data_IF_532491699855
#
_entry.id   IF_532491699855
#
_cell.length_a   1.000
_cell.length_b   1.000
_cell.length_c   1.000
_cell.angle_alpha   90.00
_cell.angle_beta   90.00
_cell.angle_gamma   90.00
#
_symmetry.space_group_name_H-M   'P 1'
#
loop_
_entity.id
_entity.type
_entity.pdbx_description
1 polymer ?
#
# COMPACT_ATOMS: atom_id res chain seq x y z
N UNK A 1 1.40 24.08 25.04
CA UNK A 1 0.58 22.84 24.73
C UNK A 1 -0.83 22.96 23.47
N UNK A 2 -0.57 22.85 22.15
CA UNK A 2 -1.42 23.33 21.04
C UNK A 2 -2.86 22.90 21.65
N UNK A 3 -3.87 24.03 21.32
CA UNK A 3 -5.47 24.13 21.36
C UNK A 3 -5.87 22.77 20.47
N UNK A 4 -5.21 22.55 19.36
CA UNK A 4 -5.59 21.33 18.53
C UNK A 4 -5.18 20.43 18.86
N UNK A 5 -4.45 19.65 19.70
CA UNK A 5 -4.06 18.51 20.54
C UNK A 5 -5.22 18.30 21.77
N UNK A 6 -5.68 19.35 22.28
CA UNK A 6 -6.68 19.46 23.45
C UNK A 6 -8.18 18.93 22.59
N UNK A 7 -8.84 19.58 21.40
CA UNK A 7 -9.62 19.84 20.26
C UNK A 7 -9.77 18.05 20.26
N UNK A 8 -9.01 17.48 19.66
CA UNK A 8 -8.94 16.10 19.10
C UNK A 8 -8.42 14.99 19.90
N UNK A 9 -8.46 15.53 21.54
CA UNK A 9 -8.99 14.25 22.56
C UNK A 9 -10.28 14.16 22.88
N UNK A 10 -11.49 15.12 22.60
CA UNK A 10 -12.71 15.21 22.67
C UNK A 10 -13.62 14.95 21.76
N UNK A 11 -12.78 14.36 20.71
CA UNK A 11 -13.69 13.92 19.30
C UNK A 11 -13.77 12.14 19.42
N UNK A 12 -14.83 11.45 19.55
CA UNK A 12 -14.45 9.88 19.40
C UNK A 12 -13.94 9.16 18.21
N UNK A 13 -12.68 8.66 18.49
CA UNK A 13 -11.95 7.58 17.48
C UNK A 13 -12.66 7.64 16.22
N UNK A 14 -13.78 6.87 16.28
CA UNK A 14 -14.94 6.39 15.80
C UNK A 14 -15.46 7.68 14.58
N UNK A 15 -15.93 9.27 14.77
CA UNK A 15 -16.09 9.91 13.84
C UNK A 15 -14.90 10.50 13.04
N UNK A 16 -13.64 10.69 13.68
CA UNK A 16 -12.30 11.18 12.96
C UNK A 16 -12.45 10.00 12.12
N UNK A 17 -12.57 9.17 11.95
CA UNK A 17 -12.23 7.74 11.42
C UNK A 17 -13.10 7.58 9.91
N UNK A 18 -14.58 8.33 10.64
CA UNK A 18 -15.40 8.43 9.13
C UNK A 18 -15.17 9.80 8.60
N UNK A 19 -14.72 10.57 9.51
CA UNK A 19 -14.37 11.52 8.50
C UNK A 19 -13.27 10.88 7.45
N UNK A 20 -12.62 10.81 8.24
CA UNK A 20 -11.21 10.09 7.46
C UNK A 20 -11.49 9.33 6.42
N UNK A 21 -12.87 8.45 6.06
CA UNK A 21 -12.95 7.78 5.16
C UNK A 21 -13.76 8.48 3.70
N UNK A 22 -14.64 9.19 4.51
CA UNK A 22 -15.35 10.56 3.55
C UNK A 22 -14.48 10.92 2.60
N UNK A 23 -13.21 11.54 3.51
CA UNK A 23 -12.65 12.04 2.45
C UNK A 23 -11.17 11.33 1.48
N UNK A 24 -11.29 10.61 2.01
CA UNK A 24 -10.91 9.30 1.08
C UNK A 24 -11.71 8.60 0.09
N UNK A 25 -13.10 8.75 0.18
CA UNK A 25 -14.11 8.15 -0.48
C UNK A 25 -14.38 9.54 -1.87
N UNK A 26 -14.10 10.32 -1.25
CA UNK A 26 -14.53 11.85 -2.32
C UNK A 26 -13.15 11.73 -3.16
N UNK A 27 -11.79 12.03 -2.33
CA UNK A 27 -10.70 11.72 -3.45
C UNK A 27 -10.79 10.81 -4.28
N UNK A 28 -10.84 9.51 -4.11
CA UNK A 28 -11.16 8.22 -5.34
C UNK A 28 -11.83 9.05 -6.09
N UNK A 29 -13.16 9.72 -5.74
CA UNK A 29 -14.25 9.45 -6.57
C UNK A 29 -13.83 10.80 -7.60
N UNK A 30 -13.34 11.92 -7.34
CA UNK A 30 -12.81 12.91 -7.71
C UNK A 30 -11.68 13.09 -8.62
N UNK A 31 -10.87 11.74 -8.60
CA UNK A 31 -9.93 11.42 -9.46
C UNK A 31 -10.21 9.99 -10.34
N UNK A 32 -11.45 9.55 -10.39
CA UNK A 32 -11.72 8.42 -10.76
C UNK A 32 -11.01 7.16 -10.85
N UNK A 33 -10.61 6.68 -9.53
CA UNK A 33 -10.28 5.53 -9.30
C UNK A 33 -8.43 5.06 -9.99
N UNK A 34 -7.85 6.02 -10.04
CA UNK A 34 -6.48 5.56 -11.15
C UNK A 34 -5.80 4.33 -11.30
N UNK A 35 -5.62 3.88 -9.95
CA UNK A 35 -5.15 2.60 -9.56
C UNK A 35 -5.51 1.57 -10.92
N UNK A 36 -7.05 1.73 -11.01
CA UNK A 36 -7.62 0.42 -11.55
C UNK A 36 -6.81 0.73 -12.98
N UNK A 37 -6.49 1.39 -13.57
CA UNK A 37 -5.86 1.21 -15.10
C UNK A 37 -4.28 0.96 -14.75
N UNK A 38 -4.08 0.41 -13.65
CA UNK A 38 -2.25 0.48 -13.41
C UNK A 38 -2.03 -1.50 -12.81
N UNK A 39 -1.40 -2.15 -12.80
CA UNK A 39 -0.80 -2.96 -12.37
C UNK A 39 -0.17 -2.40 -10.78
N UNK A 40 -1.02 -2.38 -9.56
CA UNK A 40 -0.52 -1.91 -8.29
C UNK A 40 -0.25 -2.79 -7.83
N UNK A 41 0.89 -2.63 -7.22
CA UNK A 41 2.03 -3.49 -6.21
C UNK A 41 2.27 -2.73 -4.92
N UNK A 42 1.23 -2.78 -3.47
CA UNK A 42 1.31 -2.43 -2.53
C UNK A 42 2.44 -3.47 -1.64
N UNK A 43 3.29 -2.19 -0.82
CA UNK A 43 4.36 -3.38 0.38
C UNK A 43 4.36 -2.41 1.43
N UNK A 44 4.36 -3.85 2.66
CA UNK A 44 3.67 -3.54 3.79
C UNK A 44 5.33 -4.25 4.39
N UNK A 45 5.21 -3.55 5.36
CA UNK A 45 6.06 -4.29 6.88
C UNK A 45 6.55 -3.67 7.89
N UNK A 46 7.23 -3.72 8.40
CA UNK A 46 8.08 -3.31 10.20
C UNK A 46 9.42 -2.22 9.46
N UNK A 47 10.00 -2.36 8.76
CA UNK A 47 11.24 -2.45 7.94
C UNK A 47 11.66 -2.90 6.86
N UNK A 48 12.35 -1.62 5.96
CA UNK A 48 12.99 -2.71 4.58
C UNK A 48 11.65 -2.08 3.70
N UNK A 49 10.75 -1.85 4.48
CA UNK A 49 9.57 -1.43 2.96
C UNK A 49 9.87 0.08 1.54
N UNK A 50 11.08 0.74 2.17
CA UNK A 50 11.68 1.69 1.13
C UNK A 50 12.37 0.95 -0.07
N UNK A 51 13.45 -0.02 0.97
CA UNK A 51 14.34 -0.48 0.15
C UNK A 51 13.22 -1.12 -1.08
N UNK A 52 12.54 -2.75 -0.36
CA UNK A 52 12.00 -3.31 -1.40
C UNK A 52 11.34 -2.40 -2.70
N UNK A 53 10.30 -1.09 -2.38
CA UNK A 53 9.91 -0.07 -3.30
C UNK A 53 10.74 -0.06 -4.56
N UNK A 54 11.91 0.97 -3.79
CA UNK A 54 13.00 0.98 -4.66
C UNK A 54 13.45 -0.65 -5.96
N UNK A 55 14.00 -1.44 -5.06
CA UNK A 55 14.28 -2.57 -5.76
C UNK A 55 13.46 -3.08 -7.02
N UNK A 56 12.06 -3.32 -6.91
CA UNK A 56 10.90 -3.57 -7.42
C UNK A 56 10.39 -2.70 -8.55
N UNK A 57 11.01 -1.17 -8.32
CA UNK A 57 10.94 -0.24 -9.04
C UNK A 57 12.22 0.01 -10.17
N UNK A 58 13.31 -0.15 -9.34
CA UNK A 58 14.18 -0.28 -10.83
C UNK A 58 14.57 -1.65 -11.61
N UNK A 59 14.24 -2.78 -11.11
CA UNK A 59 13.90 -3.75 -11.37
C UNK A 59 12.87 -3.86 -12.60
N UNK A 60 12.13 -3.44 -12.27
CA UNK A 60 10.47 -3.10 -13.61
C UNK A 60 11.38 -1.74 -14.47
N UNK A 61 11.54 -1.14 -14.19
CA UNK A 61 12.22 -0.23 -15.21
C UNK A 61 13.43 -0.63 -15.93
N UNK A 62 14.13 -1.11 -15.67
CA UNK A 62 15.38 -2.19 -16.22
C UNK A 62 14.57 -3.07 -17.21
N UNK A 63 13.77 -3.49 -16.89
CA UNK A 63 12.97 -4.33 -17.99
C UNK A 63 11.79 -3.61 -18.96
N UNK A 64 12.03 -2.56 -18.73
CA UNK A 64 11.68 -1.51 -20.05
C UNK A 64 10.17 -1.22 -19.77
N UNK A 65 9.64 -1.17 -18.24
CA UNK A 65 8.74 -0.68 -18.11
C UNK A 65 8.16 0.76 -17.26
N UNK A 66 7.29 1.61 -18.01
CA UNK A 66 7.05 2.57 -17.13
C UNK A 66 6.43 2.65 -16.00
N UNK A 67 7.02 3.04 -14.75
CA UNK A 67 6.92 2.38 -13.47
C UNK A 67 6.83 3.88 -12.93
N UNK A 68 5.73 3.66 -11.70
CA UNK A 68 5.16 4.75 -10.28
C UNK A 68 5.53 4.26 -9.06
N UNK A 69 6.16 4.91 -8.45
CA UNK A 69 6.59 4.97 -7.00
C UNK A 69 5.99 5.89 -6.22
N UNK A 70 5.97 5.48 -5.20
CA UNK A 70 5.19 6.28 -3.57
C UNK A 70 5.87 5.95 -2.53
N UNK A 71 6.84 6.30 -2.16
CA UNK A 71 7.65 5.48 -0.88
C UNK A 71 8.04 6.73 -0.08
N UNK A 72 8.62 6.55 1.40
CA UNK A 72 8.81 7.41 2.26
C UNK A 72 9.98 8.29 1.77
N UNK A 73 10.92 7.95 1.22
CA UNK A 73 12.08 8.49 0.58
C UNK A 73 11.43 9.55 -0.63
N UNK A 74 11.18 8.90 -1.88
CA UNK A 74 11.24 9.68 -2.96
C UNK A 74 9.40 8.98 -3.69
N UNK A 75 9.18 9.89 -4.83
CA UNK A 75 8.04 9.73 -5.61
C UNK A 75 8.59 9.66 -6.90
N UNK A 76 8.15 8.66 -7.57
CA UNK A 76 8.48 8.47 -8.77
C UNK A 76 7.33 8.56 -9.84
N UNK A 77 7.46 9.12 -11.03
CA UNK A 77 6.42 9.27 -11.99
C UNK A 77 6.93 8.71 -13.58
N UNK A 78 7.15 8.09 -13.78
CA UNK A 78 7.92 7.44 -15.36
C UNK A 78 9.66 7.62 -15.04
N UNK A 79 9.73 8.49 -15.29
CA UNK A 79 11.40 8.86 -15.58
C UNK A 79 11.44 10.14 -14.65
N UNK A 80 9.98 11.25 -13.67
CA UNK A 80 10.59 12.11 -12.77
C UNK A 80 10.29 11.22 -11.40
N UNK A 81 11.60 12.08 -10.96
CA UNK A 81 12.09 11.34 -9.57
C UNK A 81 11.83 13.20 -8.67
N UNK A 82 11.17 12.57 -7.67
CA UNK A 82 11.25 13.93 -7.07
C UNK A 82 11.41 13.45 -5.04
N UNK A 83 11.70 14.04 -4.39
CA UNK A 83 11.99 13.73 -2.64
C UNK A 83 10.55 13.70 -2.42
N UNK A 84 9.95 12.90 -1.48
CA UNK A 84 8.82 12.76 -0.72
C UNK A 84 9.18 14.01 0.27
N UNK A 85 8.48 15.31 -0.03
CA UNK A 85 7.93 16.94 0.62
C UNK A 85 7.36 16.46 1.65
N UNK A 86 5.80 15.33 1.78
CA UNK A 86 5.15 15.27 2.42
C UNK A 86 5.16 14.72 3.94
N UNK A 87 6.45 14.46 4.09
CA UNK A 87 6.89 13.82 5.48
C UNK A 87 6.11 12.51 5.74
N UNK A 88 5.99 12.01 5.00
CA UNK A 88 4.64 10.72 5.01
C UNK A 88 4.96 10.11 4.03
N UNK A 89 5.04 8.61 4.35
CA UNK A 89 4.81 7.56 3.29
C UNK A 89 3.63 7.61 2.74
N UNK A 90 3.17 7.63 3.23
CA UNK A 90 1.33 7.49 2.28
C UNK A 90 1.02 9.27 2.63
N UNK A 91 0.99 9.92 1.73
CA UNK A 91 0.29 11.27 1.86
C UNK A 91 -0.98 11.37 1.71
N UNK A 92 -1.15 12.83 1.93
CA UNK A 92 -2.53 12.94 1.86
C UNK A 92 -3.85 12.55 0.81
N UNK A 93 -5.19 11.95 1.31
CA UNK A 93 -5.21 11.14 0.77
C UNK A 93 -6.33 11.87 -1.04
N UNK A 94 -6.12 13.04 -1.52
CA UNK A 94 -5.99 13.62 -2.43
C UNK A 94 -5.19 13.67 -2.91
N UNK A 95 -3.94 13.91 -2.39
CA UNK A 95 -2.44 13.86 -2.82
C UNK A 95 -1.94 12.67 -3.56
N UNK A 96 -2.48 11.59 -2.23
CA UNK A 96 -2.12 10.27 -3.08
C UNK A 96 -3.07 9.75 -4.58
N UNK A 97 -4.03 9.94 -4.28
CA UNK A 97 -5.22 10.34 -5.63
C UNK A 97 -4.68 10.54 -6.93
N UNK A 98 -4.17 11.82 -7.25
CA UNK A 98 -3.73 12.96 -7.81
C UNK A 98 -2.10 12.19 -8.09
N UNK A 99 -1.17 11.54 -7.30
CA UNK A 99 -0.12 11.05 -7.85
C UNK A 99 0.05 9.91 -8.70
N UNK A 100 -1.09 9.06 -7.98
CA UNK A 100 -1.75 8.04 -8.73
C UNK A 100 -2.19 8.27 -10.00
N UNK A 101 -3.12 9.41 -10.38
CA UNK A 101 -4.18 10.02 -11.78
C UNK A 101 -2.43 10.49 -12.55
N UNK A 102 -1.51 11.04 -12.48
CA UNK A 102 -0.32 11.70 -12.76
C UNK A 102 0.24 10.46 -13.47
N UNK A 103 0.92 9.08 -12.75
CA UNK A 103 1.19 8.10 -13.35
C UNK A 103 0.30 7.42 -14.50
N UNK A 104 -0.97 7.58 -13.73
CA UNK A 104 -1.74 6.97 -15.18
C UNK A 104 -1.52 8.03 -16.37
N UNK A 105 -1.67 8.87 -16.33
CA UNK A 105 -1.49 10.35 -17.66
C UNK A 105 0.23 10.07 -17.94
N UNK A 106 1.42 10.21 -17.69
CA UNK A 106 2.45 9.46 -17.94
C UNK A 106 2.81 8.45 -18.24
N UNK A 107 1.68 7.47 -18.76
CA UNK A 107 1.50 5.75 -19.20
C UNK A 107 2.15 4.81 -18.41
N UNK A 108 2.26 5.13 -17.02
CA UNK A 108 2.88 4.19 -16.26
C UNK A 108 2.11 2.82 -16.13
N UNK A 109 2.55 1.55 -16.34
CA UNK A 109 1.71 0.24 -16.58
C UNK A 109 1.85 -0.10 -15.08
N UNK A 110 3.21 -0.08 -14.05
CA UNK A 110 2.75 -0.30 -12.73
C UNK A 110 3.49 1.29 -11.64
N UNK A 111 2.40 0.73 -10.59
CA UNK A 111 2.54 1.37 -9.61
C UNK A 111 3.09 1.25 -8.40
N UNK A 112 4.06 1.27 -7.76
CA UNK A 112 4.32 0.62 -6.12
C UNK A 112 3.94 2.10 -5.32
N UNK A 113 3.33 1.51 -4.00
CA UNK A 113 2.90 1.94 -3.39
C UNK A 113 3.52 1.29 -1.68
N UNK A 114 4.07 2.06 -1.17
CA UNK A 114 5.04 1.66 0.22
C UNK A 114 3.78 2.19 1.05
N UNK A 115 2.75 0.98 1.52
CA UNK A 115 1.73 1.05 2.56
C UNK A 115 2.29 0.62 3.99
N UNK A 116 1.48 1.76 4.65
CA UNK A 116 1.70 1.92 6.09
C UNK A 116 0.73 1.60 7.34
N UNK A 117 0.65 0.95 8.35
CA UNK A 117 -0.32 0.81 9.34
C UNK A 117 -1.19 2.03 9.66
N UNK A 118 -0.31 3.18 10.07
CA UNK A 118 -0.88 4.59 9.76
C UNK A 118 -2.07 5.22 8.97
N UNK A 119 -1.30 4.94 7.86
CA UNK A 119 -1.77 5.37 6.39
C UNK A 119 -3.36 4.32 6.00
N UNK A 120 -3.39 3.08 6.40
CA UNK A 120 -4.29 2.03 6.68
C UNK A 120 -5.03 2.70 7.81
N UNK A 121 -5.21 3.08 9.21
CA UNK A 121 -5.75 3.34 9.75
C UNK A 121 -6.23 4.67 9.31
N UNK A 122 -5.95 5.41 8.93
CA UNK A 122 -6.48 6.59 8.42
C UNK A 122 -7.41 6.58 6.59
N UNK A 123 -7.40 5.34 6.65
CA UNK A 123 -8.06 5.50 5.22
C UNK A 123 -7.83 5.41 3.74
N UNK A 124 -6.48 5.85 3.87
CA UNK A 124 -5.24 6.33 2.89
C UNK A 124 -5.21 5.34 1.57
N UNK A 125 -5.59 4.13 2.05
CA UNK A 125 -5.33 3.08 1.02
C UNK A 125 -6.70 3.20 0.59
N UNK A 126 -7.88 3.62 0.82
CA UNK A 126 -9.29 3.56 0.36
C UNK A 126 -9.11 4.25 -0.91
N UNK A 127 -9.87 3.20 -2.43
CA UNK A 127 -9.63 3.32 -3.61
C UNK A 127 -8.31 2.93 -4.53
N UNK A 128 -7.42 1.96 -3.61
CA UNK A 128 -6.12 1.41 -4.27
C UNK A 128 -6.73 0.19 -4.28
N UNK A 129 -6.97 -0.35 -5.34
CA UNK A 129 -7.02 -1.65 -5.83
C UNK A 129 -5.64 -2.22 -6.25
N UNK A 130 -4.97 -2.97 -5.19
CA UNK A 130 -3.88 -3.48 -5.19
C UNK A 130 -4.13 -5.10 -6.61
N UNK A 131 -3.10 -5.16 -6.96
CA UNK A 131 -2.82 -6.99 -7.52
C UNK A 131 -1.95 -7.23 -6.95
N UNK A 132 -1.29 -6.92 -6.42
CA UNK A 132 0.33 -8.00 -5.91
C UNK A 132 0.41 -7.11 -4.18
N UNK A 133 0.86 -7.67 -2.92
CA UNK A 133 0.76 -7.57 -1.68
C UNK A 133 1.72 -8.27 -1.42
N UNK A 134 2.88 -7.17 -1.07
CA UNK A 134 3.91 -7.72 -0.50
C UNK A 134 4.07 -7.49 1.01
N UNK A 135 5.03 -8.41 1.25
CA UNK A 135 5.19 -8.62 3.47
C UNK A 135 6.76 -8.80 3.47
N UNK A 136 7.30 -7.34 3.77
CA UNK A 136 8.48 -7.43 4.11
C UNK A 136 8.90 -8.17 5.47
N UNK A 137 8.17 -7.76 6.84
CA UNK A 137 8.56 -8.25 7.84
C UNK A 137 7.49 -7.51 9.20
N UNK A 138 7.40 -8.27 9.64
CA UNK A 138 6.46 -7.89 11.28
C UNK A 138 7.52 -8.14 12.59
N UNK A 139 7.62 -6.46 13.30
CA UNK A 139 8.50 -6.31 14.67
C UNK A 139 7.72 -5.27 15.55
N UNK A 140 7.78 -5.70 16.48
CA UNK A 140 7.04 -4.44 17.75
C UNK A 140 7.44 -3.12 17.76
N UNK A 141 6.80 -2.22 16.93
CA UNK A 141 7.66 -1.04 16.54
C UNK A 141 5.98 -0.35 16.10
N UNK A 142 6.12 1.34 16.66
CA UNK A 142 4.92 2.02 16.58
C UNK A 142 3.67 1.82 17.19
N UNK A 143 3.76 0.85 18.02
CA UNK A 143 2.79 0.58 19.50
C UNK A 143 1.24 1.06 19.62
N UNK A 144 2.34 2.62 20.12
CA UNK A 144 0.93 3.75 20.58
C UNK A 144 0.05 4.26 19.55
N UNK A 145 0.41 4.18 18.66
CA UNK A 145 -0.60 4.48 17.69
C UNK A 145 -1.84 3.37 17.08
N UNK A 146 -1.44 2.22 17.22
CA UNK A 146 -2.27 1.15 17.89
C UNK A 146 -2.86 0.60 19.27
N UNK A 147 -2.68 1.44 20.05
CA UNK A 147 -3.40 0.95 21.58
C UNK A 147 -2.55 0.13 22.07
N UNK A 148 -0.91 0.54 21.76
CA UNK A 148 0.07 -0.64 22.35
C UNK A 148 0.13 -1.46 22.58
N UNK A 149 -0.92 -2.52 21.16
CA UNK A 149 -1.34 -3.66 21.10
C UNK A 149 -0.40 -4.45 19.56
N UNK A 150 0.72 -4.83 19.38
CA UNK A 150 0.82 -5.86 18.24
C UNK A 150 -0.25 -6.37 17.54
N UNK A 151 -1.18 -6.83 18.25
CA UNK A 151 -2.18 -7.45 17.69
C UNK A 151 -2.86 -6.62 16.24
N UNK A 152 -3.47 -5.39 16.94
CA UNK A 152 -4.03 -4.60 16.42
C UNK A 152 -3.13 -3.96 15.22
N UNK A 153 -1.64 -3.63 15.23
CA UNK A 153 -0.70 -3.28 14.35
C UNK A 153 -0.52 -4.76 13.22
N UNK A 154 -0.56 -5.69 13.64
CA UNK A 154 -0.74 -6.98 12.81
C UNK A 154 -1.78 -6.97 11.69
N UNK A 155 -3.15 -6.65 12.63
CA UNK A 155 -4.03 -6.62 11.89
C UNK A 155 -4.47 -5.13 11.03
N UNK A 156 -3.50 -4.49 11.12
CA UNK A 156 -3.81 -2.92 10.42
C UNK A 156 -3.19 -3.55 8.69
N UNK A 157 -2.09 -3.96 9.03
CA UNK A 157 -1.06 -4.13 8.03
C UNK A 157 -1.87 -5.53 7.08
N UNK A 158 -2.31 -6.21 7.92
CA UNK A 158 -3.21 -7.18 6.72
C UNK A 158 -4.35 -7.11 6.63
N UNK A 159 -5.26 -5.25 6.67
CA UNK A 159 -6.01 -4.90 5.46
C UNK A 159 -5.79 -4.60 4.36
N UNK A 160 -4.16 -4.21 3.82
CA UNK A 160 -4.12 -4.11 2.75
C UNK A 160 -4.33 -5.68 1.85
N UNK A 161 -3.72 -6.89 2.46
CA UNK A 161 -4.41 -8.31 1.81
C UNK A 161 -5.48 -8.45 1.92
N UNK A 162 -6.57 -7.90 2.73
CA UNK A 162 -7.95 -7.77 2.86
C UNK A 162 -8.73 -7.22 1.75
N UNK A 163 -8.25 -6.54 1.43
CA UNK A 163 -8.04 -5.08 0.29
C UNK A 163 -8.21 -5.98 -1.24
N UNK A 164 -6.70 -6.14 -1.27
CA UNK A 164 -6.21 -7.35 -2.49
C UNK A 164 -7.33 -8.26 -2.68
N UNK A 165 -7.75 -8.78 -1.64
CA UNK A 165 -8.51 -10.14 -2.16
C UNK A 165 -9.93 -10.35 -2.35
N UNK A 166 -10.26 -8.96 -1.48
CA UNK A 166 -11.95 -8.79 -2.11
C UNK A 166 -11.93 -7.95 -2.97
N UNK A 167 -11.13 -7.74 -3.39
CA UNK A 167 -11.45 -6.93 -5.25
C UNK A 167 -10.96 -7.20 -6.41
N UNK A 168 -12.28 -7.30 -7.28
CA UNK A 168 -12.37 -8.04 -8.58
C UNK A 168 -10.58 -7.31 -9.22
N UNK A 169 -10.78 -9.16 -10.08
CA UNK A 169 -9.39 -8.75 -11.22
C UNK A 169 -9.43 -7.31 -12.17
N UNK A 170 -9.02 -6.53 -12.27
CA UNK A 170 -8.34 -5.96 -13.90
C UNK A 170 -8.67 -6.63 -14.65
N UNK A 171 -8.92 -6.02 -15.68
CA UNK A 171 -8.49 -5.92 -17.00
C UNK A 171 -7.76 -4.73 -17.54
N UNK A 172 -6.73 -4.73 -17.91
CA UNK A 172 -5.72 -4.39 -18.39
C UNK A 172 -5.38 -4.84 -19.86
N UNK A 173 -5.79 -3.82 -20.55
CA UNK A 173 -5.22 -4.26 -22.34
C UNK A 173 -5.57 -5.33 -22.88
N UNK A 174 -6.85 -5.92 -22.66
CA UNK A 174 -7.06 -7.74 -22.54
C UNK A 174 -7.21 -8.14 -21.93
N UNK A 175 -5.88 -7.99 -20.86
CA UNK A 175 -5.66 -8.78 -19.92
C UNK A 175 -6.17 -8.89 -19.00
N UNK A 176 -6.62 -10.19 -18.12
CA UNK A 176 -6.97 -10.54 -16.88
C UNK A 176 -5.45 -10.24 -16.04
N UNK A 177 -5.34 -9.34 -14.83
CA UNK A 177 -4.67 -8.81 -14.12
C UNK A 177 -4.60 -10.15 -12.36
N UNK A 178 -3.98 -11.27 -12.45
CA UNK A 178 -3.79 -12.23 -11.28
C UNK A 178 -3.48 -11.34 -10.20
N UNK A 179 -4.16 -11.95 -8.72
CA UNK A 179 -3.55 -11.38 -7.42
C UNK A 179 -2.41 -12.19 -7.09
N UNK A 180 -1.51 -11.50 -6.59
CA UNK A 180 -0.37 -12.38 -5.93
C UNK A 180 -0.19 -11.50 -4.51
N UNK A 181 0.10 -12.53 -4.05
CA UNK A 181 0.71 -12.27 -2.33
C UNK A 181 2.46 -12.96 -2.35
N UNK A 182 3.19 -11.98 -1.82
CA UNK A 182 4.34 -12.23 -1.46
C UNK A 182 4.79 -12.03 0.13
N UNK A 183 5.23 -13.09 0.82
CA UNK A 183 5.62 -12.84 1.89
C UNK A 183 7.17 -13.51 2.06
N UNK A 184 8.12 -12.48 2.95
CA UNK A 184 8.87 -13.22 3.74
C UNK A 184 8.86 -14.45 4.66
N UNK A 185 9.37 -15.17 3.67
CA UNK A 185 9.35 -16.48 4.37
C UNK A 185 10.44 -17.17 5.67
N UNK A 186 11.07 -16.14 5.79
CA UNK A 186 11.85 -16.53 7.34
C UNK A 186 11.07 -15.59 8.34
N UNK A 187 9.98 -14.51 8.10
CA UNK A 187 9.72 -14.03 9.23
C UNK A 187 8.32 -14.73 10.33
N UNK A 188 8.69 -14.77 11.07
CA UNK A 188 7.48 -15.41 12.11
C UNK A 188 6.04 -15.28 12.14
N UNK A 189 5.87 -14.15 11.24
CA UNK A 189 4.34 -13.66 11.19
C UNK A 189 3.88 -14.28 9.82
N UNK A 190 4.51 -14.46 8.85
CA UNK A 190 3.88 -15.01 7.52
C UNK A 190 2.92 -15.64 7.05
N UNK A 191 2.46 -16.85 8.23
CA UNK A 191 1.28 -17.38 7.95
C UNK A 191 0.16 -16.63 8.30
N UNK A 192 0.16 -15.82 8.81
CA UNK A 192 -0.66 -14.83 9.03
C UNK A 192 -1.32 -14.13 7.85
N UNK A 193 -0.31 -13.68 6.56
CA UNK A 193 -0.35 -12.86 5.93
C UNK A 193 -0.51 -13.70 4.67
N UNK A 194 0.17 -15.28 4.72
CA UNK A 194 -0.04 -16.30 3.61
C UNK A 194 -1.77 -16.84 3.83
N UNK A 195 -2.32 -16.83 4.81
CA UNK A 195 -3.60 -17.13 4.86
C UNK A 195 -4.57 -16.45 4.26
N UNK A 196 -4.28 -15.44 3.96
CA UNK A 196 -5.25 -14.42 2.85
C UNK A 196 -5.30 -14.61 1.48
N UNK A 197 -3.80 -15.39 0.72
CA UNK A 197 -4.70 -16.52 -0.19
C UNK A 197 -5.12 -17.81 -0.52
N UNK A 198 -5.75 -18.60 0.87
CA UNK A 198 -6.81 -19.20 0.53
C UNK A 198 -8.22 -18.52 0.51
N UNK A 199 -8.28 -17.33 0.33
CA UNK A 199 -9.26 -16.60 -0.09
C UNK A 199 -9.23 -16.47 -1.79
N UNK A 200 -8.07 -16.42 -2.26
CA UNK A 200 -7.93 -16.62 -3.67
C UNK A 200 -7.74 -17.68 -4.68
N UNK A 201 -8.48 -18.02 -5.61
CA UNK A 201 -8.57 -19.20 -6.27
C UNK A 201 -7.34 -19.36 -7.06
N UNK A 202 -6.15 -19.42 -6.23
CA UNK A 202 -4.60 -19.83 -6.98
C UNK A 202 -3.78 -20.76 -6.43
N UNK A 203 -3.20 -21.32 -7.38
CA UNK A 203 -2.13 -22.19 -7.26
C UNK A 203 -0.85 -21.51 -6.73
N UNK A 204 -0.50 -21.87 -5.83
CA UNK A 204 0.85 -21.53 -4.65
C UNK A 204 2.48 -22.08 -5.20
N UNK A 205 3.38 -21.22 -6.65
CA UNK A 205 4.06 -21.52 -6.48
C UNK A 205 5.40 -21.44 -5.36
N UNK A 206 5.87 -22.04 -4.70
CA UNK A 206 7.08 -21.66 -3.99
C UNK A 206 8.41 -21.47 -4.63
N UNK A 207 8.80 -20.66 -4.47
CA UNK A 207 10.04 -20.09 -4.83
C UNK A 207 10.80 -20.42 -3.67
N UNK A 208 11.21 -21.22 -3.36
CA UNK A 208 12.75 -21.80 -2.43
C UNK A 208 13.69 -20.75 -3.21
N UNK A 209 14.56 -19.63 -2.50
CA UNK A 209 15.50 -19.20 -2.58
C UNK A 209 16.28 -20.16 -1.65
N UNK A 210 16.77 -21.15 -2.24
CA UNK A 210 18.02 -21.71 -1.70
C UNK A 210 19.33 -21.14 -1.50
N UNK A 211 19.42 -20.46 0.01
CA UNK A 211 20.51 -19.95 0.24
C UNK A 211 21.70 -20.96 0.11
N UNK A 212 22.63 -21.07 -0.90
CA UNK A 212 23.63 -21.95 -0.81
C UNK A 212 25.22 -21.01 -0.53
#
# INVERSE_FOLDING_TARGET
>A
MNIKSKIKKLIPERLISFYHFCLAVLAAFYYGFPSKKMITIGITGTKGKTSAANFIWSVLSVGGYKVGLISTANIKIGDIEMLNKYHMTMPGRFILQGLLERMVKAGCKYCIVETTSEGIKQWRHYGIFYDIAVFTNLSPEHLPSHGNSFEKYKVAKGKMFAVLTKSNHKIISGKKIEKIIIVNYDNPHKDYYLNFSGLLEFYYKEFLLVNQ
#
